data_IF_302434385950
#
_entry.id   IF_302434385950
#
_cell.length_a   1.000
_cell.length_b   1.000
_cell.length_c   1.000
_cell.angle_alpha   90.00
_cell.angle_beta   90.00
_cell.angle_gamma   90.00
#
_symmetry.space_group_name_H-M   'P 1'
#
loop_
_entity.id
_entity.type
_entity.pdbx_description
1 polymer ?
#
# COMPACT_ATOMS: atom_id res chain seq x y z
N UNK A 1 -8.30 -11.53 -24.40
CA UNK A 1 -8.45 -9.91 -24.22
C UNK A 1 -8.33 -9.46 -23.21
N UNK A 2 -6.95 -9.22 -22.48
CA UNK A 2 -7.25 -8.59 -21.13
C UNK A 2 -7.47 -7.70 -20.91
N UNK A 3 -8.64 -7.44 -19.94
CA UNK A 3 -9.05 -5.86 -19.82
C UNK A 3 -8.65 -4.96 -18.92
N UNK A 4 -8.55 -4.09 -19.34
CA UNK A 4 -7.32 -3.14 -18.29
C UNK A 4 -8.23 -3.18 -16.40
N UNK A 5 -7.47 -3.31 -15.55
CA UNK A 5 -8.09 -3.27 -14.46
C UNK A 5 -8.56 -1.64 -14.03
N UNK A 6 -8.05 -0.74 -14.72
CA UNK A 6 -8.17 0.05 -14.73
C UNK A 6 -9.55 0.60 -15.29
N UNK A 7 -10.42 -0.26 -16.63
CA UNK A 7 -11.19 0.06 -16.93
C UNK A 7 -12.08 -0.34 -16.26
N UNK A 8 -12.14 -0.89 -15.22
CA UNK A 8 -13.29 -1.46 -14.60
C UNK A 8 -13.70 -0.23 -13.56
N UNK A 9 -14.81 -0.46 -13.06
CA UNK A 9 -15.54 0.60 -11.80
C UNK A 9 -14.64 0.25 -10.84
N UNK A 10 -14.05 -0.99 -9.92
CA UNK A 10 -13.77 -0.94 -8.93
C UNK A 10 -12.11 -0.73 -9.21
N UNK A 11 -11.61 -0.26 -10.46
CA UNK A 11 -10.22 0.06 -10.04
C UNK A 11 -10.14 1.44 -10.33
N UNK A 12 -10.20 2.18 -11.09
CA UNK A 12 -10.95 3.72 -11.20
C UNK A 12 -11.41 4.21 -9.53
N UNK A 13 -12.37 3.31 -9.13
CA UNK A 13 -12.85 3.64 -7.58
C UNK A 13 -11.55 3.57 -6.64
N UNK A 14 -10.60 1.88 -6.99
CA UNK A 14 -9.41 2.46 -5.80
C UNK A 14 -8.52 3.55 -6.11
N UNK A 15 -8.00 3.77 -7.52
CA UNK A 15 -7.28 4.62 -7.51
C UNK A 15 -7.69 6.11 -6.66
N UNK A 16 -8.90 6.23 -6.98
CA UNK A 16 -9.53 7.75 -6.85
C UNK A 16 -9.51 7.84 -5.15
N UNK A 17 -10.16 6.59 -4.55
CA UNK A 17 -9.79 6.47 -3.05
C UNK A 17 -8.33 6.34 -2.15
N UNK A 18 -7.26 5.60 -3.03
CA UNK A 18 -5.92 5.72 -2.56
C UNK A 18 -5.45 7.36 -3.19
N UNK A 19 -5.69 7.75 -3.96
CA UNK A 19 -5.33 9.87 -4.24
C UNK A 19 -5.82 10.43 -3.03
N UNK A 20 -6.89 10.43 -3.10
CA UNK A 20 -7.82 11.16 -2.11
C UNK A 20 -7.19 11.37 -0.57
N UNK A 21 -7.46 9.59 -0.37
CA UNK A 21 -6.91 9.73 1.34
C UNK A 21 -5.73 10.39 0.99
N UNK A 22 -4.65 9.87 0.35
CA UNK A 22 -3.00 10.34 0.14
C UNK A 22 -2.84 12.16 0.64
N UNK A 23 -3.92 12.52 -0.60
CA UNK A 23 -4.01 13.66 -0.88
C UNK A 23 -4.14 14.60 0.32
N UNK A 24 -5.01 14.36 1.06
CA UNK A 24 -5.74 14.43 2.35
C UNK A 24 -4.64 14.66 3.13
N UNK A 25 -3.85 13.17 3.75
CA UNK A 25 -2.70 13.62 4.40
C UNK A 25 -1.70 14.10 3.87
N UNK A 26 -1.37 14.48 2.77
CA UNK A 26 -0.30 15.71 2.24
C UNK A 26 -0.71 17.15 2.68
N UNK A 27 -2.22 17.28 2.98
CA UNK A 27 -2.71 18.77 3.34
C UNK A 27 -2.96 18.67 4.56
N UNK A 28 -3.31 17.82 5.16
CA UNK A 28 -2.95 17.76 6.82
C UNK A 28 -1.03 17.88 7.27
N UNK A 29 -0.04 17.28 6.32
CA UNK A 29 0.95 17.69 6.82
C UNK A 29 1.51 18.84 6.30
N UNK A 30 0.71 19.98 5.32
CA UNK A 30 1.21 21.28 5.42
C UNK A 30 0.45 21.97 6.29
N UNK A 31 -0.79 21.82 6.65
CA UNK A 31 -1.82 22.10 7.93
C UNK A 31 -0.42 22.42 9.06
N UNK A 32 0.24 21.36 9.75
CA UNK A 32 0.84 21.06 10.43
C UNK A 32 2.25 22.14 10.34
N UNK A 33 2.95 22.20 8.77
CA UNK A 33 3.61 22.98 8.89
C UNK A 33 3.39 24.53 8.78
N UNK A 34 2.69 24.96 8.57
CA UNK A 34 2.10 26.14 8.48
C UNK A 34 1.83 26.27 9.95
N UNK A 35 1.13 25.75 11.16
CA UNK A 35 1.01 26.12 12.26
C UNK A 35 2.21 26.28 12.50
N UNK A 36 2.94 25.23 12.41
CA UNK A 36 4.97 25.48 13.37
C UNK A 36 5.94 26.44 12.70
N UNK A 37 5.22 27.16 11.54
CA UNK A 37 5.72 28.11 10.89
C UNK A 37 4.72 29.65 11.83
N UNK A 38 3.85 29.29 12.05
CA UNK A 38 3.18 30.81 12.98
C UNK A 38 3.91 30.73 14.35
N UNK A 39 4.16 29.77 15.21
CA UNK A 39 4.73 29.58 16.43
C UNK A 39 6.16 29.87 16.55
N UNK A 40 7.06 30.11 15.05
CA UNK A 40 8.26 30.43 15.24
C UNK A 40 7.96 31.69 14.54
N UNK A 41 7.38 32.22 13.77
CA UNK A 41 7.33 33.93 14.13
C UNK A 41 6.46 34.41 15.26
N UNK A 42 5.60 34.10 15.84
CA UNK A 42 5.34 34.34 17.34
C UNK A 42 6.62 34.41 17.85
N UNK A 43 7.91 33.49 18.18
CA UNK A 43 8.68 33.93 18.86
C UNK A 43 9.79 34.65 18.55
N UNK A 44 9.34 35.33 17.28
CA UNK A 44 9.93 36.05 16.79
C UNK A 44 10.02 37.49 16.78
N UNK A 45 8.43 37.57 16.79
CA UNK A 45 7.63 38.52 16.95
C UNK A 45 8.11 39.27 18.84
N UNK A 46 7.97 37.94 19.50
CA UNK A 46 8.04 38.13 21.21
C UNK A 46 9.43 38.31 21.37
N UNK A 47 10.53 38.36 20.88
CA UNK A 47 11.84 38.50 20.78
C UNK A 47 12.32 39.97 20.29
N UNK A 48 11.53 40.26 19.13
CA UNK A 48 11.93 41.40 18.86
C UNK A 48 11.22 42.81 20.05
N UNK A 49 9.76 42.30 20.61
CA UNK A 49 10.10 43.06 21.77
C UNK A 49 10.14 43.44 23.10
N UNK A 50 11.53 42.67 23.28
CA UNK A 50 12.40 42.20 24.01
C UNK A 50 12.06 41.36 24.86
N UNK A 51 11.57 40.30 25.00
CA UNK A 51 11.85 39.14 25.38
C UNK A 51 12.47 38.07 24.83
N UNK A 52 12.80 37.15 25.98
CA UNK A 52 14.41 36.21 25.69
C UNK A 52 13.47 35.36 24.90
N UNK A 53 14.19 35.02 23.71
CA UNK A 53 14.64 33.93 22.72
C UNK A 53 15.08 32.76 23.31
N UNK A 54 14.04 31.76 23.65
CA UNK A 54 14.62 30.36 24.16
C UNK A 54 15.22 29.49 22.65
N UNK A 55 16.22 29.06 23.00
CA UNK A 55 17.03 28.59 21.59
C UNK A 55 16.55 26.97 21.39
N UNK A 56 16.22 26.24 22.62
CA UNK A 56 15.43 25.38 22.70
C UNK A 56 14.16 24.48 22.03
N UNK A 57 13.15 26.32 22.45
CA UNK A 57 12.20 26.29 21.73
C UNK A 57 12.10 25.88 20.20
N UNK A 58 12.69 27.16 19.61
CA UNK A 58 13.04 27.08 18.42
C UNK A 58 13.76 25.93 17.80
N UNK A 59 14.85 25.41 18.63
CA UNK A 59 15.03 24.09 17.83
C UNK A 59 13.74 22.96 17.75
N UNK A 60 13.23 22.82 18.44
CA UNK A 60 12.51 22.08 18.47
C UNK A 60 11.04 22.24 17.88
N UNK A 61 10.55 23.65 17.23
CA UNK A 61 9.77 23.94 15.90
C UNK A 61 10.68 23.45 15.10
N UNK A 62 11.84 23.69 14.65
CA UNK A 62 12.67 23.44 13.26
C UNK A 62 12.50 21.74 13.09
N UNK A 63 12.50 20.91 14.22
CA UNK A 63 12.74 19.61 14.14
C UNK A 63 11.89 18.97 13.52
N UNK A 64 10.43 19.51 14.15
CA UNK A 64 9.24 19.01 14.24
C UNK A 64 8.68 19.77 12.83
N UNK A 65 9.02 20.43 11.99
CA UNK A 65 8.82 20.91 10.70
C UNK A 65 9.59 20.39 9.82
N UNK A 66 11.03 20.00 10.30
CA UNK A 66 11.20 19.31 9.74
C UNK A 66 10.86 17.15 9.70
N UNK A 67 10.28 16.88 10.19
CA UNK A 67 9.74 15.61 10.82
C UNK A 67 8.66 15.73 9.56
N UNK A 68 7.82 16.84 9.47
CA UNK A 68 6.60 16.48 8.82
C UNK A 68 6.61 16.66 6.83
N UNK A 69 8.09 17.73 7.01
CA UNK A 69 8.59 18.11 5.54
C UNK A 69 8.78 16.52 4.61
N UNK A 70 9.83 15.83 5.92
CA UNK A 70 10.42 14.17 4.93
C UNK A 70 9.15 13.26 5.19
N UNK A 71 7.91 13.63 6.34
CA UNK A 71 6.88 12.67 5.99
C UNK A 71 6.16 12.84 4.58
N UNK A 72 5.77 14.19 4.35
CA UNK A 72 5.42 14.70 3.10
C UNK A 72 6.20 14.14 2.03
N UNK A 73 7.56 14.55 1.71
CA UNK A 73 8.27 13.86 1.03
C UNK A 73 8.06 12.28 0.82
N UNK A 74 8.41 11.59 1.54
CA UNK A 74 7.40 10.03 1.37
C UNK A 74 6.75 9.46 0.83
N UNK A 75 5.73 10.25 1.66
CA UNK A 75 4.49 10.07 0.92
C UNK A 75 4.13 10.13 -0.02
N UNK A 76 4.78 11.39 -0.95
CA UNK A 76 4.60 12.02 -1.89
C UNK A 76 5.42 11.05 -3.03
N UNK A 77 6.03 10.74 -2.41
CA UNK A 77 7.03 9.37 -3.40
C UNK A 77 6.27 8.20 -3.70
N UNK A 78 5.53 7.55 -2.57
CA UNK A 78 4.71 6.48 -2.54
C UNK A 78 3.58 7.13 -3.50
N UNK A 79 2.89 7.70 -3.87
CA UNK A 79 1.58 8.15 -4.67
C UNK A 79 2.35 8.25 -5.59
N UNK A 80 3.40 8.61 -6.04
CA UNK A 80 3.82 8.82 -7.55
C UNK A 80 4.00 7.28 -7.97
N UNK A 81 4.94 6.35 -7.27
CA UNK A 81 5.58 5.29 -7.51
C UNK A 81 3.63 4.80 -7.86
N UNK A 82 2.70 4.88 -6.94
CA UNK A 82 1.12 4.23 -6.91
C UNK A 82 0.85 4.49 -8.47
N UNK A 83 1.21 6.16 -8.57
CA UNK A 83 0.03 6.20 -10.12
C UNK A 83 0.86 5.53 -11.35
N UNK A 84 2.61 5.67 -11.04
CA UNK A 84 3.03 4.90 -12.32
C UNK A 84 3.05 3.14 -12.16
N UNK A 85 2.17 2.81 -11.37
CA UNK A 85 1.71 1.45 -11.33
C UNK A 85 0.78 0.97 -12.38
N UNK A 86 0.30 2.51 -12.55
CA UNK A 86 -1.36 2.06 -13.48
C UNK A 86 -0.67 2.41 -14.90
N UNK A 87 0.85 3.20 -14.97
CA UNK A 87 1.17 3.20 -16.55
C UNK A 87 0.99 2.22 -17.38
N UNK A 88 1.84 1.04 -17.05
CA UNK A 88 1.66 -0.12 -17.77
C UNK A 88 1.09 -1.70 -17.41
N UNK A 89 0.51 -2.20 -18.46
CA UNK A 89 0.12 -3.62 -18.57
C UNK A 89 1.00 -4.56 -17.79
N UNK A 90 2.66 -4.45 -17.93
CA UNK A 90 3.34 -5.25 -17.05
C UNK A 90 5.01 -4.14 -17.22
N UNK A 91 5.37 -4.70 -15.79
CA UNK A 91 6.44 -4.12 -15.76
C UNK A 91 7.21 -4.60 -14.60
N UNK A 92 8.49 -4.71 -14.49
CA UNK A 92 9.58 -5.30 -12.82
C UNK A 92 8.84 -4.33 -12.05
N UNK A 93 8.83 -5.07 -10.95
CA UNK A 93 8.81 -4.42 -9.64
C UNK A 93 9.16 -4.90 -8.53
N UNK A 94 9.91 -4.67 -7.37
CA UNK A 94 10.17 -5.52 -6.22
C UNK A 94 8.68 -5.23 -5.25
N UNK A 95 8.85 -6.88 -4.82
CA UNK A 95 7.47 -6.91 -4.06
C UNK A 95 7.64 -6.34 -2.47
N UNK A 96 9.09 -5.74 -1.97
CA UNK A 96 8.77 -5.56 -0.42
C UNK A 96 8.71 -3.77 -0.58
N UNK A 97 9.04 -2.76 -1.70
CA UNK A 97 8.63 -1.51 -2.11
C UNK A 97 7.34 -1.63 -2.17
N UNK A 98 6.90 -2.41 -3.14
CA UNK A 98 5.11 -2.76 -3.33
C UNK A 98 4.37 -2.48 -1.91
N UNK A 99 4.91 -2.96 -1.32
CA UNK A 99 4.32 -4.07 0.22
C UNK A 99 4.37 -2.68 1.00
N UNK A 100 5.47 -2.31 1.50
CA UNK A 100 6.03 -1.11 2.32
C UNK A 100 4.94 0.52 1.72
N UNK A 101 4.72 0.58 -0.06
CA UNK A 101 4.41 1.26 -0.52
C UNK A 101 3.25 1.61 -0.44
N UNK A 102 2.26 0.16 -0.66
CA UNK A 102 0.81 -0.28 0.01
C UNK A 102 0.42 -0.18 1.61
N UNK A 103 1.35 -0.47 2.23
CA UNK A 103 1.09 -0.38 3.86
C UNK A 103 1.10 1.34 3.79
N UNK A 104 2.17 2.53 3.72
CA UNK A 104 1.96 3.96 3.71
C UNK A 104 0.62 4.55 3.04
N UNK A 105 0.50 4.20 1.90
CA UNK A 105 -0.81 4.77 1.29
C UNK A 105 -2.14 4.40 1.46
N UNK A 106 -2.09 3.10 2.65
CA UNK A 106 -2.99 2.69 3.31
C UNK A 106 -3.67 2.83 4.84
N UNK A 107 -2.03 3.47 5.58
CA UNK A 107 -2.52 3.43 6.85
C UNK A 107 -3.28 4.35 7.41
N UNK A 108 -4.08 5.22 6.61
CA UNK A 108 -5.02 6.39 6.70
C UNK A 108 -6.69 5.66 6.84
N UNK A 109 -6.61 4.64 6.03
CA UNK A 109 -7.69 3.88 5.92
C UNK A 109 -8.01 2.97 7.53
N UNK A 110 -6.89 2.40 7.69
CA UNK A 110 -6.41 1.62 8.82
C UNK A 110 -6.82 2.42 10.45
N UNK A 111 -5.93 3.74 10.31
CA UNK A 111 -6.42 4.85 11.41
C UNK A 111 -7.96 5.25 11.49
N UNK A 112 -8.35 5.54 10.29
CA UNK A 112 -9.63 5.36 10.19
C UNK A 112 -11.19 4.61 11.36
N UNK A 113 -10.37 3.42 10.60
CA UNK A 113 -11.20 2.09 11.25
C UNK A 113 -10.91 1.88 12.81
N UNK A 114 -9.56 2.49 12.81
CA UNK A 114 -8.76 1.94 14.79
C UNK A 114 -8.27 1.00 14.76
N UNK A 115 -7.78 0.56 13.47
CA UNK A 115 -6.72 -0.50 13.59
C UNK A 115 -5.64 -0.51 13.08
N UNK A 116 -4.60 -1.21 13.63
CA UNK A 116 -3.12 -1.00 13.93
C UNK A 116 -2.86 -1.88 12.63
N UNK A 117 -2.05 -1.65 11.36
CA UNK A 117 -1.34 -2.09 10.33
C UNK A 117 -0.02 -2.26 10.58
N UNK A 118 0.59 -3.78 10.34
CA UNK A 118 1.86 -4.02 10.26
C UNK A 118 2.22 -4.49 9.26
N UNK A 119 3.21 -4.18 8.34
CA UNK A 119 4.21 -4.46 7.46
C UNK A 119 4.86 -5.01 7.37
N UNK A 120 5.32 -6.54 6.97
CA UNK A 120 6.27 -7.43 6.97
C UNK A 120 7.22 -7.63 5.37
N UNK A 121 7.89 -6.56 5.12
CA UNK A 121 8.10 -7.17 3.32
C UNK A 121 9.05 -8.06 3.54
N UNK A 122 9.46 -8.43 2.51
CA UNK A 122 10.43 -10.07 2.43
C UNK A 122 11.73 -9.78 2.97
N UNK A 123 12.50 -10.87 3.73
CA UNK A 123 13.65 -9.99 4.13
C UNK A 123 14.69 -9.83 2.98
N UNK A 124 14.41 -10.64 1.83
CA UNK A 124 14.91 -10.44 0.00
C UNK A 124 14.57 -9.98 -0.65
N UNK A 125 15.06 -9.25 -1.54
CA UNK A 125 14.66 -8.26 -2.37
C UNK A 125 13.89 -9.77 -3.58
N UNK A 126 12.90 -9.52 -3.85
CA UNK A 126 12.16 -10.37 -4.50
C UNK A 126 11.37 -9.48 -6.27
N UNK A 127 12.41 -9.69 -7.15
CA UNK A 127 11.61 -8.64 -8.33
C UNK A 127 10.49 -9.66 -9.74
N UNK A 128 9.77 -9.13 -9.60
CA UNK A 128 8.44 -9.63 -10.36
C UNK A 128 8.01 -9.04 -11.94
N UNK A 129 7.70 -9.65 -12.93
CA UNK A 129 7.39 -9.15 -13.81
C UNK A 129 5.85 -9.39 -13.71
N UNK A 130 5.28 -8.00 -13.81
CA UNK A 130 3.56 -8.03 -14.07
C UNK A 130 3.29 -7.06 -14.07
N UNK A 131 1.55 -6.64 -13.24
CA UNK A 131 1.10 -6.03 -13.24
C UNK A 131 0.54 -4.85 -11.47
N UNK A 132 1.52 -4.33 -11.18
CA UNK A 132 1.99 -4.02 -10.12
C UNK A 132 0.33 -2.89 -9.42
N UNK A 133 -0.45 -2.31 -9.97
CA UNK A 133 -1.52 -1.68 -9.71
C UNK A 133 -2.25 -2.69 -9.73
N UNK A 134 -2.61 -4.19 -9.98
CA UNK A 134 -3.53 -4.87 -10.27
C UNK A 134 -2.95 -5.32 -8.51
N UNK A 135 -2.32 -5.94 -8.63
CA UNK A 135 -1.60 -6.37 -7.27
C UNK A 135 -1.44 -5.21 -6.07
N UNK A 136 -1.38 -4.34 -6.10
CA UNK A 136 -2.31 -3.25 -5.36
C UNK A 136 -3.57 -3.17 -4.97
N UNK A 137 -4.74 -3.31 -6.19
CA UNK A 137 -6.06 -3.67 -5.89
C UNK A 137 -6.31 -4.70 -5.44
N UNK A 138 -6.13 -6.09 -5.81
CA UNK A 138 -5.83 -7.53 -4.75
C UNK A 138 -5.61 -7.08 -3.52
N UNK A 139 -4.79 -6.68 -2.87
CA UNK A 139 -4.26 -6.07 -1.60
C UNK A 139 -5.35 -5.66 -0.73
N UNK A 140 -5.34 -4.16 -1.32
CA UNK A 140 -6.57 -3.22 -1.26
C UNK A 140 -8.28 -3.82 -0.62
N UNK A 141 -8.82 -4.64 -1.49
CA UNK A 141 -9.81 -5.81 -1.48
C UNK A 141 -9.33 -6.29 -0.19
N UNK A 142 -8.52 -7.06 -0.41
CA UNK A 142 -8.13 -7.87 0.99
C UNK A 142 -8.12 -7.14 2.33
N UNK A 143 -7.77 -5.93 2.49
CA UNK A 143 -7.21 -5.17 3.57
C UNK A 143 -9.04 -4.34 3.77
N UNK A 144 -9.48 -4.17 2.83
CA UNK A 144 -10.37 -3.33 3.01
C UNK A 144 -11.83 -4.27 3.95
N UNK A 145 -11.96 -5.53 3.55
CA UNK A 145 -12.45 -6.41 4.33
C UNK A 145 -12.04 -6.96 5.23
N UNK A 146 -10.80 -7.04 5.66
CA UNK A 146 -9.89 -7.14 6.71
C UNK A 146 -10.40 -5.92 8.05
N UNK A 147 -10.18 -4.32 7.30
CA UNK A 147 -10.96 -3.87 8.13
C UNK A 147 -12.69 -3.44 8.36
N UNK A 148 -13.00 -3.94 7.51
CA UNK A 148 -14.50 -4.05 8.05
C UNK A 148 -14.50 -5.15 8.74
N UNK A 149 -14.17 -6.20 8.83
CA UNK A 149 -14.30 -7.67 9.88
C UNK A 149 -13.04 -6.70 11.40
N UNK A 150 -12.61 -5.93 11.37
CA UNK A 150 -12.09 -5.87 12.79
C UNK A 150 -13.44 -5.04 13.80
N UNK A 151 -12.83 -5.84 14.96
CA UNK A 151 -13.85 -5.89 15.99
C UNK A 151 -12.78 -5.62 17.07
N UNK A 152 -12.76 -6.46 18.45
CA UNK A 152 -11.74 -6.22 19.73
C UNK A 152 -10.38 -6.52 19.54
N UNK A 153 -10.15 -7.00 18.46
CA UNK A 153 -8.49 -6.82 18.49
C UNK A 153 -7.63 -6.12 17.79
N UNK A 154 -8.61 -5.54 16.78
CA UNK A 154 -8.11 -4.30 16.07
C UNK A 154 -7.18 -4.00 15.25
N UNK A 155 -6.13 -5.58 14.94
CA UNK A 155 -4.93 -5.36 14.27
C UNK A 155 -5.17 -6.32 12.76
N UNK A 156 -4.97 -5.65 11.99
CA UNK A 156 -4.03 -6.48 10.37
C UNK A 156 -2.61 -6.32 10.16
N UNK A 157 -2.12 -7.18 9.24
CA UNK A 157 -1.06 -7.41 9.26
C UNK A 157 -0.68 -7.68 7.74
N UNK A 158 0.80 -7.06 6.97
CA UNK A 158 -0.11 -7.56 5.77
C UNK A 158 1.72 -8.20 5.55
N UNK A 159 2.37 -9.26 5.11
CA UNK A 159 3.29 -9.94 5.04
C UNK A 159 3.92 -10.57 3.40
N UNK A 160 5.05 -10.48 3.32
CA UNK A 160 5.62 -11.16 2.11
C UNK A 160 6.03 -12.16 2.46
N UNK A 161 6.06 -13.59 2.30
CA UNK A 161 6.53 -14.82 2.49
C UNK A 161 6.75 -15.27 1.01
N UNK A 162 8.35 -15.33 0.71
CA UNK A 162 9.00 -16.17 -0.13
C UNK A 162 8.58 -18.09 -0.31
N UNK A 163 8.28 -18.00 -1.76
CA UNK A 163 8.00 -19.26 -1.75
C UNK A 163 8.79 -19.70 -2.93
N UNK A 164 8.88 -21.26 -3.09
CA UNK A 164 9.51 -21.77 -4.86
C UNK A 164 8.70 -20.91 -6.40
N UNK A 165 9.52 -20.60 -6.58
CA UNK A 165 9.16 -19.73 -7.73
C UNK A 165 8.01 -18.58 -7.40
N UNK A 166 8.17 -17.69 -6.51
CA UNK A 166 7.71 -16.75 -6.50
C UNK A 166 7.28 -15.70 -4.82
N UNK A 167 6.40 -15.29 -4.27
CA UNK A 167 6.07 -15.06 -3.31
C UNK A 167 4.78 -14.79 -2.52
N UNK A 168 4.16 -15.68 -1.50
CA UNK A 168 3.06 -15.47 -0.59
C UNK A 168 2.85 -14.15 -0.43
N UNK A 169 1.99 -13.53 -0.47
CA UNK A 169 1.52 -12.29 -0.14
C UNK A 169 0.23 -13.14 0.95
N UNK A 170 0.14 -12.03 2.80
CA UNK A 170 -0.51 -12.82 3.21
C UNK A 170 -1.29 -11.36 3.63
N UNK A 171 -2.43 -10.96 3.86
CA UNK A 171 -3.73 -10.64 4.64
C UNK A 171 -4.28 -10.96 5.91
N UNK A 172 -3.40 -10.62 7.09
CA UNK A 172 -4.15 -11.64 8.10
C UNK A 172 -5.02 -10.67 9.19
N UNK A 173 -5.97 -10.73 9.80
CA UNK A 173 -6.78 -9.72 10.84
C UNK A 173 -7.02 -10.55 11.97
N UNK A 174 -6.63 -9.69 12.82
CA UNK A 174 -6.65 -10.68 14.36
C UNK A 174 -8.30 -11.15 14.71
N UNK A 175 -9.29 -10.61 14.08
CA UNK A 175 -10.85 -10.62 14.20
C UNK A 175 -11.34 -11.90 13.64
N UNK A 176 -12.35 -12.72 13.54
CA UNK A 176 -12.90 -13.31 12.92
C UNK A 176 -13.72 -12.49 11.68
N UNK A 177 -13.67 -13.18 10.53
CA UNK A 177 -14.63 -12.79 9.40
C UNK A 177 -16.01 -13.30 9.15
N UNK A 178 -16.84 -12.89 9.10
CA UNK A 178 -17.99 -13.08 8.85
C UNK A 178 -18.24 -14.27 7.21
N UNK A 179 -18.77 -15.38 7.11
CA UNK A 179 -19.20 -15.73 5.92
C UNK A 179 -19.64 -14.90 4.56
N UNK A 180 -20.41 -14.10 5.16
CA UNK A 180 -20.95 -13.51 4.08
C UNK A 180 -19.67 -12.71 3.48
N UNK A 181 -18.91 -11.97 4.34
CA UNK A 181 -17.81 -11.19 3.99
C UNK A 181 -16.95 -12.29 3.15
N UNK A 182 -16.66 -12.96 3.61
CA UNK A 182 -15.65 -13.52 2.72
C UNK A 182 -16.03 -14.26 0.83
N UNK A 183 -17.27 -14.36 1.18
CA UNK A 183 -18.55 -14.45 0.10
C UNK A 183 -18.25 -13.32 -1.09
N UNK A 184 -18.39 -11.85 -0.62
CA UNK A 184 -18.60 -10.60 -1.07
C UNK A 184 -16.90 -10.50 -1.41
N UNK A 185 -16.04 -11.00 -0.80
CA UNK A 185 -14.44 -10.57 -1.21
C UNK A 185 -14.21 -11.62 -2.19
N UNK A 186 -14.61 -12.74 -1.94
CA UNK A 186 -14.13 -13.77 -3.29
C UNK A 186 -14.80 -13.39 -4.44
N UNK A 187 -16.07 -13.00 -4.59
CA UNK A 187 -16.11 -11.87 -5.87
C UNK A 187 -15.63 -11.59 -6.32
N UNK A 188 -15.40 -9.71 -5.78
CA UNK A 188 -14.62 -9.00 -6.19
C UNK A 188 -13.26 -9.36 -6.46
N UNK A 189 -12.05 -10.07 -5.68
CA UNK A 189 -11.19 -10.89 -6.25
C UNK A 189 -11.18 -11.98 -7.76
N UNK A 190 -12.25 -12.27 -7.52
CA UNK A 190 -12.24 -13.17 -9.18
C UNK A 190 -12.44 -12.19 -10.31
N UNK A 191 -13.26 -10.70 -10.05
CA UNK A 191 -12.56 -9.71 -11.24
C UNK A 191 -11.55 -9.22 -11.36
N UNK A 192 -10.91 -9.12 -10.58
CA UNK A 192 -9.59 -8.65 -10.59
C UNK A 192 -8.73 -9.50 -10.88
N UNK A 193 -8.48 -10.98 -10.11
CA UNK A 193 -7.25 -11.58 -10.50
C UNK A 193 -7.09 -12.33 -11.79
N UNK A 194 -7.85 -12.39 -12.56
CA UNK A 194 -7.77 -12.69 -14.19
C UNK A 194 -6.70 -11.49 -14.34
N UNK A 195 -5.96 -10.65 -14.23
CA UNK A 195 -5.50 -9.43 -14.94
C UNK A 195 -3.93 -9.06 -14.20
N UNK A 196 -4.02 -10.09 -13.08
CA UNK A 196 -3.17 -9.66 -11.63
C UNK A 196 -2.16 -11.17 -12.03
N UNK A 197 -1.12 -10.96 -11.41
CA UNK A 197 0.21 -12.10 -11.88
C UNK A 197 -0.45 -12.72 -10.63
N UNK A 198 -0.96 -12.66 -9.73
CA UNK A 198 -1.43 -13.13 -8.44
C UNK A 198 -2.41 -14.22 -8.96
N UNK A 199 -2.55 -15.40 -7.81
CA UNK A 199 -3.61 -16.44 -7.93
C UNK A 199 -3.96 -16.31 -6.45
N UNK A 200 -5.22 -16.89 -6.03
CA UNK A 200 -5.49 -17.14 -4.61
C UNK A 200 -5.05 -18.23 -4.33
N UNK A 201 -4.51 -18.03 -3.13
CA UNK A 201 -4.11 -19.19 -2.62
C UNK A 201 -4.92 -19.79 -1.10
N UNK A 202 -5.23 -19.27 -0.74
CA UNK A 202 -6.13 -19.90 0.52
C UNK A 202 -7.43 -18.49 0.53
N UNK A 203 -8.61 -18.57 1.22
CA UNK A 203 -9.45 -17.52 1.90
C UNK A 203 -9.67 -17.93 3.43
N UNK A 204 -10.15 -17.17 4.18
CA UNK A 204 -10.12 -17.24 5.02
C UNK A 204 -11.74 -18.59 5.69
N UNK A 205 -11.39 -19.45 6.84
CA UNK A 205 -12.53 -20.51 6.81
C UNK A 205 -13.83 -19.44 7.72
N UNK A 206 -15.00 -20.39 7.08
CA UNK A 206 -16.44 -19.41 8.54
C UNK A 206 -15.56 -19.52 9.91
N UNK A 207 -16.00 -18.14 10.23
CA UNK A 207 -15.60 -17.67 11.53
C UNK A 207 -14.16 -17.69 12.25
N UNK A 208 -13.38 -18.34 11.03
CA UNK A 208 -12.08 -18.14 11.64
C UNK A 208 -11.44 -16.98 11.51
N UNK A 209 -10.27 -16.76 11.96
CA UNK A 209 -9.35 -15.49 11.91
C UNK A 209 -9.02 -15.13 10.79
N UNK A 210 -9.46 -13.83 9.79
CA UNK A 210 -9.35 -13.15 8.75
C UNK A 210 -7.72 -13.84 8.04
N UNK A 211 -7.72 -14.70 6.96
CA UNK A 211 -6.41 -14.66 6.20
C UNK A 211 -6.73 -15.13 5.05
N UNK A 212 -6.47 -13.96 4.42
CA UNK A 212 -6.07 -14.14 2.55
C UNK A 212 -4.82 -14.47 2.14
N UNK A 213 -4.79 -15.48 1.53
CA UNK A 213 -3.09 -15.87 0.83
C UNK A 213 -3.24 -15.71 -0.91
N UNK A 214 -2.80 -14.33 -1.32
CA UNK A 214 -2.02 -14.53 -2.93
C UNK A 214 -1.12 -14.96 -3.14
N UNK A 215 -0.66 -15.45 -4.05
CA UNK A 215 0.37 -16.28 -4.88
C UNK A 215 0.72 -15.58 -5.47
N UNK A 216 2.26 -14.91 -5.94
CA UNK A 216 2.45 -14.11 -6.49
C UNK A 216 3.49 -14.60 -7.58
N UNK A 217 3.08 -15.64 -8.74
CA UNK A 217 4.52 -16.20 -9.16
C UNK A 217 5.16 -15.57 -10.49
N UNK A 218 6.67 -15.60 -10.17
CA UNK A 218 7.26 -15.15 -11.77
C UNK A 218 6.55 -15.73 -12.61
N UNK A 219 6.04 -14.89 -13.80
CA UNK A 219 5.83 -15.12 -15.53
C UNK A 219 7.30 -15.64 -15.59
N UNK A 220 7.33 -16.90 -16.94
CA UNK A 220 8.29 -16.81 -17.48
C UNK A 220 9.03 -15.48 -17.96
N UNK A 221 10.60 -15.32 -18.10
CA UNK A 221 10.81 -14.01 -18.41
C UNK A 221 10.66 -13.87 -20.13
N UNK A 222 10.14 -12.90 -20.40
CA UNK A 222 9.92 -12.75 -22.04
C UNK A 222 10.66 -12.49 -22.73
N UNK A 223 11.30 -14.06 -23.76
CA UNK A 223 12.39 -14.29 -24.59
C UNK A 223 13.41 -14.81 -24.30
N UNK A 224 12.67 -15.98 -24.01
CA UNK A 224 13.78 -17.47 -25.13
C UNK A 224 13.29 -17.55 -26.23
N UNK A 225 12.63 -16.82 -26.71
CA UNK A 225 12.72 -17.60 -28.67
C UNK A 225 13.58 -18.73 -28.80
N UNK A 226 13.34 -20.06 -28.43
CA UNK A 226 13.99 -20.89 -29.42
C UNK A 226 14.08 -20.63 -30.65
N UNK A 227 15.34 -19.98 -31.05
CA UNK A 227 15.90 -20.43 -32.49
C UNK A 227 15.66 -21.85 -32.32
N UNK A 228 14.91 -22.45 -33.06
CA UNK A 228 14.92 -23.92 -33.85
C UNK A 228 16.32 -23.59 -34.29
N UNK A 229 17.13 -24.56 -34.07
CA UNK A 229 18.37 -24.67 -34.67
C UNK A 229 18.11 -25.71 -36.15
N UNK A 230 17.39 -25.77 -36.89
CA UNK A 230 16.86 -26.28 -38.01
C UNK A 230 18.73 -26.56 -38.41
N UNK A 231 19.02 -27.72 -37.77
CA UNK A 231 20.26 -28.29 -38.28
C UNK A 231 19.75 -30.15 -38.33
N UNK A 232 18.93 -30.29 -39.57
CA UNK A 232 18.92 -31.84 -39.95
C UNK A 232 18.92 -31.82 -41.21
N UNK A 233 20.25 -31.89 -42.37
CA UNK A 233 20.51 -32.93 -43.36
C UNK A 233 20.59 -31.29 -44.09
#
# INVERSE_FOLDING_TARGET
MARWVLDSREGLGFFGRIVAGTTHELVNILNIVGELAGLQDDLVHAAAEGQPLDPARLASLAARTRTQAERGHTLLRHLNRFAHSADAERQLYDVGELLESFASLTERFARLSRVSLACHPPHRTVVLEGNPFAVHLALFLCLDAALASASSQRAVSLQAEPEEGGVLLVVEGADPVAPAATEALTGRLAQVLPACPAQLASLPGANDRFRVCLRLVSGPPAGTEEKEADCAS
#
